data_IF_976766233792
#
_entry.id   IF_976766233792
#
_cell.length_a   1.000
_cell.length_b   1.000
_cell.length_c   1.000
_cell.angle_alpha   90.00
_cell.angle_beta   90.00
_cell.angle_gamma   90.00
#
_symmetry.space_group_name_H-M   'P 1'
#
loop_
_entity.id
_entity.type
_entity.pdbx_description
1 polymer ?
#
# COMPACT_ATOMS: atom_id res chain seq x y z
N UNK A 1 12.77 1.08 11.31
CA UNK A 1 11.12 1.51 11.01
C UNK A 1 10.80 0.51 9.94
N UNK A 2 9.54 0.27 9.84
CA UNK A 2 9.39 -1.04 8.32
C UNK A 2 8.13 -0.74 7.86
N UNK A 3 8.04 -0.34 6.70
CA UNK A 3 7.07 0.18 5.85
C UNK A 3 6.33 -1.16 4.91
N UNK A 4 4.99 -1.41 5.24
CA UNK A 4 4.26 -2.17 3.94
C UNK A 4 3.75 -1.20 3.19
N UNK A 5 4.13 -1.35 1.88
CA UNK A 5 3.61 -0.95 0.65
C UNK A 5 2.71 -2.13 0.38
N UNK A 6 1.57 -1.72 -0.36
CA UNK A 6 0.33 -1.90 -1.28
C UNK A 6 -0.30 -1.31 -2.25
N UNK A 7 -0.17 -2.21 -3.29
CA UNK A 7 -0.54 -1.67 -4.52
C UNK A 7 -2.05 -2.81 -4.86
N UNK A 8 -3.14 -1.89 -4.68
CA UNK A 8 -3.93 -3.30 -4.67
C UNK A 8 -4.95 -3.49 -5.81
N UNK A 9 -5.38 -4.58 -6.25
CA UNK A 9 -5.97 -5.22 -7.38
C UNK A 9 -6.65 -6.03 -6.89
N UNK A 10 -7.97 -6.40 -7.95
CA UNK A 10 -8.73 -7.24 -7.55
C UNK A 10 -8.56 -8.91 -7.59
N UNK A 11 -7.66 -8.95 -8.91
CA UNK A 11 -7.15 -10.47 -9.42
C UNK A 11 -5.74 -10.60 -8.56
N UNK A 12 -5.13 -9.45 -8.91
CA UNK A 12 -3.47 -9.56 -8.14
C UNK A 12 -3.34 -7.86 -7.27
N UNK A 13 -3.09 -8.19 -6.50
CA UNK A 13 -2.80 -7.12 -5.12
C UNK A 13 -1.26 -7.49 -5.17
N UNK A 14 -0.45 -6.42 -5.31
CA UNK A 14 1.06 -6.72 -5.51
C UNK A 14 1.57 -6.28 -3.47
N UNK A 15 1.85 -6.30 -2.77
CA UNK A 15 2.46 -6.35 -1.70
C UNK A 15 4.34 -5.94 -1.59
N UNK A 16 4.72 -5.03 -0.64
CA UNK A 16 6.36 -4.99 -0.17
C UNK A 16 6.73 -4.21 0.73
N UNK A 17 7.66 -5.22 1.34
CA UNK A 17 7.77 -4.29 2.62
C UNK A 17 9.50 -4.30 2.81
N UNK A 18 9.47 -2.74 3.44
CA UNK A 18 11.16 -2.55 3.66
C UNK A 18 11.48 -1.89 4.69
N UNK A 19 12.62 -2.18 5.40
CA UNK A 19 13.02 -1.07 6.57
C UNK A 19 14.28 -0.21 6.23
N UNK A 20 14.10 0.62 7.11
CA UNK A 20 15.38 1.69 7.09
C UNK A 20 16.38 0.94 8.50
N UNK A 21 17.58 0.74 7.78
CA UNK A 21 18.71 0.31 8.77
C UNK A 21 19.99 1.33 8.04
N UNK A 22 20.78 1.75 9.25
CA UNK A 22 21.85 2.51 8.66
C UNK A 22 21.87 3.94 7.80
N UNK A 23 20.64 4.52 7.83
CA UNK A 23 20.11 5.97 6.88
C UNK A 23 20.01 5.55 5.26
N UNK A 24 19.88 3.71 4.99
CA UNK A 24 18.81 3.16 4.00
C UNK A 24 17.98 2.35 4.12
N UNK A 25 17.33 2.72 2.66
CA UNK A 25 16.02 1.41 2.44
C UNK A 25 16.84 0.36 2.37
N UNK A 26 16.31 -1.37 3.25
CA UNK A 26 16.47 -2.36 2.92
C UNK A 26 15.47 -2.66 2.41
N UNK A 27 15.52 -4.25 1.64
CA UNK A 27 14.65 -4.49 0.90
C UNK A 27 13.84 -5.75 2.16
N UNK A 28 12.76 -5.77 2.52
CA UNK A 28 12.61 -7.18 3.82
C UNK A 28 11.82 -8.73 3.06
N UNK A 29 10.55 -8.23 1.95
CA UNK A 29 10.30 -8.92 1.56
C UNK A 29 9.39 -8.47 0.37
N UNK A 30 8.66 -9.12 -0.50
CA UNK A 30 7.76 -8.98 -1.38
C UNK A 30 7.32 -9.93 -2.31
N UNK A 31 6.11 -9.47 -2.77
CA UNK A 31 4.68 -10.75 -3.24
C UNK A 31 3.57 -9.92 -4.20
N UNK A 32 3.10 -11.16 -4.93
CA UNK A 32 1.65 -10.95 -5.15
C UNK A 32 1.12 -11.89 -4.83
N UNK A 33 -0.14 -11.34 -3.74
CA UNK A 33 -1.30 -11.95 -3.62
C UNK A 33 -1.82 -12.10 -4.65
N UNK A 34 -2.96 -13.47 -5.44
CA UNK A 34 -3.57 -13.46 -6.47
C UNK A 34 -4.89 -14.41 -6.29
N UNK A 35 -5.99 -13.38 -7.02
CA UNK A 35 -7.44 -15.28 -6.77
C UNK A 35 -7.88 -15.05 -8.55
N UNK A 36 -8.02 -15.86 -8.50
CA UNK A 36 -8.76 -16.47 -9.75
C UNK A 36 -9.81 -15.27 -9.88
N UNK A 37 -9.88 -14.96 -11.21
CA UNK A 37 -11.16 -14.61 -11.90
C UNK A 37 -12.47 -15.11 -11.64
N UNK A 38 -12.30 -16.10 -11.44
CA UNK A 38 -13.68 -17.31 -11.61
C UNK A 38 -14.12 -17.32 -10.29
N UNK A 39 -13.24 -16.99 -9.55
CA UNK A 39 -13.60 -16.67 -7.86
C UNK A 39 -15.04 -15.47 -7.35
N UNK A 40 -15.82 -16.01 -7.32
CA UNK A 40 -16.78 -14.67 -6.89
C UNK A 40 -16.02 -13.64 -6.36
N UNK A 41 -16.49 -12.39 -6.23
CA UNK A 41 -15.57 -11.26 -6.07
C UNK A 41 -15.81 -11.24 -4.27
N UNK A 42 -16.94 -11.55 -3.43
CA UNK A 42 -16.73 -11.86 -2.24
C UNK A 42 -15.80 -12.46 -1.23
N UNK A 43 -15.75 -13.90 -2.02
CA UNK A 43 -14.94 -14.77 -1.63
C UNK A 43 -13.24 -14.08 -1.89
N UNK A 44 -13.00 -13.70 -2.92
CA UNK A 44 -11.82 -12.90 -3.43
C UNK A 44 -11.20 -11.67 -2.09
N UNK A 45 -12.34 -10.89 -2.30
CA UNK A 45 -12.13 -9.76 -1.36
C UNK A 45 -11.51 -10.63 -0.04
N UNK A 46 -12.64 -11.36 0.71
CA UNK A 46 -12.00 -11.77 1.77
C UNK A 46 -10.60 -12.79 1.90
N UNK A 47 -10.59 -13.79 0.84
CA UNK A 47 -9.06 -14.12 0.74
C UNK A 47 -7.94 -12.99 0.80
N UNK A 48 -8.17 -11.97 -0.24
CA UNK A 48 -7.30 -11.14 -0.14
C UNK A 48 -7.12 -10.43 1.53
N UNK A 49 -7.88 -9.99 2.24
CA UNK A 49 -8.24 -9.56 3.60
C UNK A 49 -7.01 -10.56 4.38
N UNK A 50 -7.61 -11.89 4.55
CA UNK A 50 -6.77 -12.83 5.13
C UNK A 50 -5.49 -12.61 4.89
N UNK A 51 -5.22 -12.81 3.34
CA UNK A 51 -3.43 -13.01 3.16
C UNK A 51 -2.69 -11.60 3.54
N UNK A 52 -3.40 -10.41 3.52
CA UNK A 52 -3.11 -9.35 3.58
C UNK A 52 -2.43 -8.93 5.98
N UNK A 53 -3.61 -9.61 6.57
CA UNK A 53 -4.04 -9.59 7.50
C UNK A 53 -2.16 -10.39 8.30
N UNK A 54 -2.55 -11.79 7.33
CA UNK A 54 -1.15 -12.52 7.62
C UNK A 54 0.34 -12.53 7.48
N UNK A 55 0.49 -11.50 6.14
CA UNK A 55 1.61 -10.36 5.70
C UNK A 55 2.06 -9.66 6.68
N UNK A 56 0.81 -8.72 7.31
CA UNK A 56 1.18 -7.89 8.24
C UNK A 56 1.71 -8.55 9.22
N UNK A 57 1.36 -9.45 10.02
CA UNK A 57 1.70 -10.46 10.86
C UNK A 57 2.71 -10.80 11.50
N UNK A 58 3.06 -11.91 10.40
CA UNK A 58 4.69 -12.10 9.90
C UNK A 58 5.56 -10.66 9.56
N UNK A 59 5.33 -9.85 8.80
CA UNK A 59 6.18 -8.72 8.91
C UNK A 59 6.07 -7.62 9.29
N UNK A 60 5.11 -7.48 10.42
CA UNK A 60 5.32 -6.50 11.67
C UNK A 60 6.14 -5.24 11.07
N UNK A 61 5.24 -4.57 10.60
CA UNK A 61 5.40 -3.19 9.49
C UNK A 61 4.58 -2.22 10.76
N UNK A 62 5.56 -1.32 10.89
CA UNK A 62 5.26 0.04 11.82
C UNK A 62 4.47 1.28 10.97
N UNK A 63 4.33 0.84 9.66
CA UNK A 63 3.40 1.85 8.54
C UNK A 63 2.94 1.51 7.50
N UNK A 64 1.44 1.41 7.44
CA UNK A 64 1.42 1.03 6.16
C UNK A 64 1.49 2.05 4.95
N UNK A 65 1.30 1.73 3.37
CA UNK A 65 1.38 2.73 2.60
C UNK A 65 0.21 2.13 1.23
N UNK A 66 -0.68 2.79 0.79
CA UNK A 66 -1.41 2.07 0.16
C UNK A 66 -1.57 2.88 -1.01
N UNK A 67 -1.68 2.29 -2.29
CA UNK A 67 -1.22 2.95 -4.15
C UNK A 67 -3.07 3.63 -3.79
N UNK A 68 -3.22 4.91 -4.72
CA UNK A 68 -4.54 5.50 -4.95
C UNK A 68 -4.64 5.24 -6.45
N UNK A 69 -5.50 4.58 -6.64
CA UNK A 69 -5.79 3.97 -8.32
C UNK A 69 -6.79 5.15 -8.69
N UNK A 70 -6.80 5.89 -9.36
CA UNK A 70 -7.47 6.77 -9.91
C UNK A 70 -8.48 6.04 -11.34
N UNK A 71 -7.91 5.40 -12.05
CA UNK A 71 -8.69 5.24 -13.26
C UNK A 71 -8.43 3.73 -13.57
N UNK A 72 -9.82 3.37 -13.84
CA UNK A 72 -9.90 2.32 -14.79
C UNK A 72 -10.29 2.00 -15.90
N UNK A 73 -10.41 1.04 -16.60
CA UNK A 73 -10.49 0.92 -18.10
C UNK A 73 -12.48 1.30 -18.30
N UNK A 74 -13.04 0.90 -16.90
CA UNK A 74 -14.58 1.44 -17.53
C UNK A 74 -15.20 0.96 -15.45
N UNK A 75 -16.14 1.92 -15.38
CA UNK A 75 -16.93 2.11 -14.40
C UNK A 75 -16.85 0.75 -13.39
N UNK A 76 -17.24 -0.27 -13.87
CA UNK A 76 -17.42 -1.48 -13.37
C UNK A 76 -16.26 -1.76 -13.09
N UNK A 77 -14.82 -1.90 -13.69
CA UNK A 77 -13.77 -1.56 -13.21
C UNK A 77 -13.13 -1.09 -11.45
N UNK A 78 -13.60 0.32 -11.76
CA UNK A 78 -13.16 1.36 -11.01
C UNK A 78 -13.59 0.70 -9.80
N UNK A 79 -15.09 -0.04 -9.42
CA UNK A 79 -16.11 -0.01 -8.13
C UNK A 79 -15.45 -1.37 -7.86
N UNK A 80 -15.15 -2.44 -8.51
CA UNK A 80 -14.57 -3.97 -8.09
C UNK A 80 -12.53 -3.54 -7.70
N UNK A 81 -12.26 -2.41 -8.48
CA UNK A 81 -10.84 -1.82 -7.82
C UNK A 81 -10.95 -1.22 -6.58
N UNK A 82 -11.66 -0.17 -6.14
CA UNK A 82 -12.22 0.41 -5.03
C UNK A 82 -12.65 -0.63 -3.96
N UNK A 83 -13.27 -1.73 -4.02
CA UNK A 83 -13.04 -2.74 -3.16
C UNK A 83 -11.87 -3.23 -2.50
N UNK A 84 -11.19 -3.70 -3.46
CA UNK A 84 -10.15 -4.50 -3.31
C UNK A 84 -9.12 -3.28 -2.55
N UNK A 85 -9.07 -2.35 -2.69
CA UNK A 85 -8.45 -1.16 -2.37
C UNK A 85 -8.82 -0.56 -1.08
N UNK A 86 -10.32 -0.79 -0.44
CA UNK A 86 -11.19 -0.75 0.99
C UNK A 86 -10.61 -1.75 1.55
N UNK A 87 -10.22 -3.18 1.31
CA UNK A 87 -10.07 -4.26 1.80
C UNK A 87 -8.52 -4.26 2.32
N UNK A 88 -7.81 -3.47 1.61
CA UNK A 88 -6.15 -3.33 1.94
C UNK A 88 -6.28 -2.44 2.67
N UNK A 89 -6.61 -1.28 2.50
CA UNK A 89 -7.07 -0.12 3.90
C UNK A 89 -7.31 -0.45 5.19
N UNK A 90 -8.77 -1.68 5.56
CA UNK A 90 -9.48 -2.18 5.97
C UNK A 90 -8.20 -3.45 6.94
N UNK A 91 -7.89 -3.73 6.05
CA UNK A 91 -6.65 -4.82 6.81
C UNK A 91 -5.51 -4.17 7.62
N UNK A 92 -4.97 -3.25 7.14
CA UNK A 92 -3.91 -2.22 7.28
C UNK A 92 -4.57 -1.50 8.90
N UNK A 93 -5.64 -0.81 8.62
CA UNK A 93 -6.41 -0.40 10.21
C UNK A 93 -6.56 -1.47 10.67
N UNK A 94 -7.15 -2.61 10.75
CA UNK A 94 -7.28 -3.41 11.61
C UNK A 94 -6.08 -4.14 12.36
N UNK A 95 -5.11 -3.99 12.01
CA UNK A 95 -3.67 -4.54 12.05
C UNK A 95 -3.23 -3.06 13.44
N UNK A 96 -3.82 -2.18 13.27
CA UNK A 96 -3.76 -0.51 14.29
C UNK A 96 -2.42 0.27 13.38
N UNK A 97 -2.37 -0.07 11.87
CA UNK A 97 -1.29 0.66 11.88
C UNK A 97 -1.72 2.29 11.00
N UNK A 98 -0.88 3.12 11.15
CA UNK A 98 -0.94 4.61 10.68
C UNK A 98 -0.59 3.92 8.77
N UNK A 99 -2.01 4.30 8.17
CA UNK A 99 -1.97 4.38 6.64
C UNK A 99 -1.82 5.50 6.07
N UNK A 100 -1.15 5.29 5.23
CA UNK A 100 -0.83 6.84 4.31
C UNK A 100 -0.88 6.39 2.48
N UNK A 101 -1.85 7.39 1.79
CA UNK A 101 -1.90 7.04 0.85
C UNK A 101 -1.39 8.32 -0.57
N UNK A 102 -0.87 7.48 -1.69
CA UNK A 102 -0.26 8.44 -2.39
C UNK A 102 -0.46 7.79 -3.79
N UNK A 103 -0.91 9.22 -4.72
CA UNK A 103 -1.16 8.91 -5.98
C UNK A 103 0.06 7.67 -7.35
N UNK A 104 -0.17 7.87 -8.18
CA UNK A 104 0.61 6.90 -9.44
C UNK A 104 1.90 7.82 -9.52
N UNK A 105 1.46 9.37 -9.94
CA UNK A 105 2.22 10.50 -9.89
C UNK A 105 3.31 10.27 -8.73
N UNK A 106 2.67 10.69 -7.87
CA UNK A 106 3.46 10.68 -6.67
C UNK A 106 4.75 9.78 -6.04
N UNK A 107 3.83 8.58 -6.98
CA UNK A 107 5.35 7.35 -6.56
C UNK A 107 6.11 7.57 -7.47
N UNK A 108 5.97 7.62 -8.69
CA UNK A 108 6.48 7.82 -9.79
C UNK A 108 7.30 8.86 -9.58
N UNK A 109 7.12 10.11 -8.96
CA UNK A 109 7.99 10.93 -8.58
C UNK A 109 9.03 10.95 -7.75
N UNK A 110 8.60 10.31 -6.77
CA UNK A 110 9.21 9.81 -5.93
C UNK A 110 10.52 9.07 -6.06
N UNK A 111 10.56 7.74 -7.01
CA UNK A 111 11.31 6.56 -7.26
C UNK A 111 12.13 6.96 -7.87
N UNK A 112 11.87 7.95 -9.52
CA UNK A 112 12.44 8.19 -10.86
C UNK A 112 12.51 9.78 -10.62
N UNK A 113 12.23 10.43 -9.95
CA UNK A 113 12.38 12.25 -10.23
C UNK A 113 11.37 12.70 -11.43
N UNK A 114 10.74 11.31 -12.12
CA UNK A 114 9.33 12.15 -12.97
C UNK A 114 7.88 11.28 -12.86
N UNK A 115 7.20 12.41 -12.49
CA UNK A 115 5.90 11.51 -12.39
C UNK A 115 5.30 10.38 -13.79
N UNK A 116 5.69 11.00 -14.37
CA UNK A 116 5.70 10.52 -15.97
C UNK A 116 6.59 9.12 -16.54
N UNK A 117 7.07 8.45 -15.50
CA UNK A 117 8.01 7.60 -15.81
C UNK A 117 7.32 5.75 -16.37
N UNK A 118 7.48 5.53 -16.95
CA UNK A 118 7.16 4.38 -17.93
C UNK A 118 7.47 2.76 -16.64
N UNK A 119 6.57 1.83 -17.15
CA UNK A 119 6.43 0.87 -16.00
C UNK A 119 7.94 0.12 -16.15
N UNK A 120 8.30 -0.20 -16.98
CA UNK A 120 9.68 -0.85 -16.82
C UNK A 120 11.01 0.36 -16.12
N UNK A 121 11.14 1.25 -16.24
CA UNK A 121 11.60 2.33 -15.59
C UNK A 121 11.61 1.70 -14.12
N UNK A 122 10.26 2.52 -13.68
CA UNK A 122 9.68 1.83 -12.42
C UNK A 122 10.55 0.84 -11.80
N UNK A 123 10.17 -0.55 -12.26
CA UNK A 123 10.84 -1.97 -11.82
C UNK A 123 12.84 -1.56 -11.87
N UNK A 124 13.40 -0.96 -12.66
CA UNK A 124 14.77 -0.99 -12.44
C UNK A 124 14.78 -0.10 -11.71
N UNK A 125 14.36 0.89 -10.81
CA UNK A 125 14.62 2.41 -10.04
C UNK A 125 14.56 1.59 -8.89
N UNK A 126 13.62 0.88 -8.80
CA UNK A 126 12.95 -0.22 -7.79
C UNK A 126 13.99 -0.70 -6.99
N UNK A 127 14.44 -2.01 -8.39
CA UNK A 127 15.51 -2.73 -8.11
C UNK A 127 16.52 -2.05 -7.71
N UNK A 128 17.31 -0.94 -8.07
CA UNK A 128 18.71 0.02 -7.71
C UNK A 128 18.32 0.30 -6.40
N UNK A 129 17.34 0.87 -6.28
CA UNK A 129 17.30 1.37 -4.59
C UNK A 129 17.53 0.76 -3.37
N UNK A 130 16.99 -0.17 -3.63
CA UNK A 130 16.96 -1.61 -2.80
C UNK A 130 17.50 -2.82 -2.81
N UNK A 131 18.84 -2.30 -4.07
CA UNK A 131 19.90 -3.35 -4.37
C UNK A 131 19.45 -4.85 -4.08
N UNK A 132 18.44 -4.81 -5.27
CA UNK A 132 17.84 -6.25 -5.70
C UNK A 132 19.02 -7.02 -6.55
N UNK A 133 19.04 -8.30 -6.72
CA UNK A 133 19.68 -8.91 -7.53
C UNK A 133 18.94 -8.82 -9.09
N UNK A 134 17.77 -9.30 -8.90
CA UNK A 134 16.90 -8.65 -9.97
C UNK A 134 15.50 -7.70 -9.62
N UNK A 135 15.39 -7.08 -11.13
CA UNK A 135 13.93 -6.63 -11.20
C UNK A 135 12.72 -7.69 -10.74
N UNK A 136 11.63 -6.85 -9.62
CA UNK A 136 11.04 -7.76 -9.06
C UNK A 136 9.53 -8.23 -9.75
N UNK A 137 8.55 -8.62 -10.06
CA UNK A 137 7.64 -8.78 -10.55
C UNK A 137 6.24 -7.24 -10.10
N UNK A 138 5.87 -6.94 -11.53
CA UNK A 138 5.25 -5.90 -11.92
C UNK A 138 4.71 -5.39 -10.69
N UNK A 139 3.67 -5.91 -9.88
CA UNK A 139 2.49 -5.64 -8.93
C UNK A 139 3.48 -5.69 -7.83
N UNK A 140 4.45 -6.48 -7.29
CA UNK A 140 5.11 -6.31 -6.37
C UNK A 140 6.36 -4.79 -6.65
N UNK A 141 6.76 -4.51 -7.62
CA UNK A 141 7.65 -3.44 -7.92
C UNK A 141 6.64 -2.17 -7.33
N UNK A 142 5.12 -1.93 -7.96
CA UNK A 142 4.69 -0.73 -7.75
C UNK A 142 4.64 -0.87 -6.03
N UNK A 143 3.86 -1.87 -5.41
CA UNK A 143 3.89 -1.85 -4.10
C UNK A 143 5.36 -1.01 -3.36
N UNK A 144 6.37 -1.39 -3.66
CA UNK A 144 7.53 -1.55 -3.33
C UNK A 144 7.98 -0.02 -3.49
N UNK A 145 7.92 0.62 -4.41
CA UNK A 145 7.79 1.91 -5.02
C UNK A 145 6.81 3.15 -4.01
N UNK A 146 5.42 2.26 -3.05
CA UNK A 146 4.74 2.88 -2.52
C UNK A 146 5.35 3.35 -1.24
N UNK A 147 6.10 2.09 -0.87
CA UNK A 147 6.43 2.13 0.42
C UNK A 147 8.24 2.89 0.39
N UNK A 148 8.74 2.72 -0.93
CA UNK A 148 9.33 3.92 -0.71
C UNK A 148 9.20 5.25 -0.75
N UNK A 149 8.01 5.74 -1.61
CA UNK A 149 7.85 6.72 -1.61
C UNK A 149 6.87 7.29 -0.18
N UNK A 150 6.30 6.43 0.52
CA UNK A 150 6.34 7.03 1.78
C UNK A 150 7.40 6.92 2.96
N UNK A 151 8.27 6.39 2.55
CA UNK A 151 9.80 6.01 3.39
C UNK A 151 10.44 7.46 2.96
N UNK A 152 10.15 7.99 1.86
CA UNK A 152 10.99 9.17 1.85
C UNK A 152 10.42 10.53 2.17
N UNK A 153 9.16 10.45 1.90
CA UNK A 153 7.87 11.54 2.21
C UNK A 153 7.88 11.60 4.24
N UNK A 154 7.99 10.78 4.52
CA UNK A 154 8.57 11.06 6.40
C UNK A 154 9.49 11.85 6.62
N UNK A 155 10.38 12.24 6.40
CA UNK A 155 11.53 12.97 6.82
C UNK A 155 10.54 14.61 6.47
N UNK A 156 10.44 14.44 5.01
CA UNK A 156 9.56 15.68 4.57
C UNK A 156 8.17 16.14 5.22
N UNK A 157 7.61 15.26 5.53
CA UNK A 157 6.04 15.39 6.10
C UNK A 157 6.43 15.97 7.47
N UNK A 158 7.39 15.20 8.27
CA UNK A 158 8.10 16.02 9.75
C UNK A 158 8.49 17.44 9.61
N UNK A 159 8.81 17.57 8.36
CA UNK A 159 9.23 19.00 8.54
C UNK A 159 7.96 19.96 8.03
N UNK A 160 7.34 19.79 7.42
CA UNK A 160 5.86 20.34 6.80
C UNK A 160 4.98 20.25 8.02
N UNK A 161 4.94 19.33 8.63
CA UNK A 161 3.75 18.59 9.59
C UNK A 161 4.00 18.89 10.94
N UNK A 162 5.23 20.51 10.69
CA UNK A 162 4.91 20.99 11.79
C UNK A 162 4.20 22.34 11.90
N UNK A 163 3.52 22.73 10.60
CA UNK A 163 2.72 23.50 10.14
C UNK A 163 1.31 23.71 10.05
N UNK A 164 1.26 22.13 10.66
CA UNK A 164 -0.47 21.49 10.28
C UNK A 164 -0.77 21.48 11.55
N UNK A 165 -1.93 22.10 12.47
CA UNK A 165 -2.17 21.77 14.04
C UNK A 165 -2.72 20.19 13.63
N UNK A 166 -2.25 19.07 14.04
CA UNK A 166 -2.38 17.73 14.49
C UNK A 166 -3.55 18.26 14.85
N UNK A 167 -5.10 17.76 14.58
CA UNK A 167 -6.35 17.54 15.20
C UNK A 167 -6.12 16.46 15.82
N UNK A 168 -5.67 16.19 17.02
CA UNK A 168 -5.88 15.13 17.91
C UNK A 168 -7.38 14.61 18.01
N UNK A 169 -8.00 14.41 17.19
CA UNK A 169 -8.97 13.22 17.26
C UNK A 169 -8.38 11.71 17.60
N UNK A 170 -8.68 11.21 18.36
CA UNK A 170 -8.77 10.23 19.30
C UNK A 170 -9.84 9.78 18.87
N UNK A 171 -9.50 9.02 17.68
CA UNK A 171 -10.28 7.87 17.05
C UNK A 171 -11.10 7.21 17.97
N UNK A 172 -11.87 7.83 18.98
CA UNK A 172 -12.98 7.15 20.10
C UNK A 172 -13.56 5.89 18.96
N UNK A 173 -12.66 5.00 19.13
CA UNK A 173 -13.67 3.47 18.58
C UNK A 173 -15.32 3.56 18.98
N UNK A 174 -15.73 4.42 18.25
CA UNK A 174 -17.28 4.23 18.04
C UNK A 174 -17.78 2.81 17.69
N UNK A 175 -18.62 2.21 19.02
CA UNK A 175 -18.88 0.63 18.89
C UNK A 175 -20.24 1.42 18.03
N UNK A 176 -20.30 0.60 17.16
CA UNK A 176 -21.08 0.41 16.10
C UNK A 176 -22.44 -0.49 17.35
N UNK A 177 -23.46 0.77 17.09
CA UNK A 177 -24.56 0.23 18.25
C UNK A 177 -25.25 0.06 17.10
N UNK A 178 -25.31 -1.53 17.11
CA UNK A 178 -26.71 -1.64 16.30
C UNK A 178 -27.77 -1.54 17.01
N UNK A 179 -29.16 -0.56 16.52
CA UNK A 179 -30.23 -0.19 17.11
C UNK A 179 -31.13 -1.51 16.80
N UNK A 180 -31.33 -2.47 17.61
CA UNK A 180 -32.41 -3.17 16.90
C UNK A 180 -33.54 -2.40 16.88
N UNK A 181 -34.78 -2.45 15.90
CA UNK A 181 -35.88 -1.75 15.92
C UNK A 181 -36.87 -2.65 16.88
N UNK A 182 -37.59 -2.28 17.65
CA UNK A 182 -38.84 -3.15 17.83
C UNK A 182 -39.80 -2.84 17.23
#
# INVERSE_FOLDING_TARGET
>A
MRIIGIDPGSTATGWGVIERARGRWLHVAHGTLRAPRATPLPARLAALHAALAEVIGCHRPDAACVARVFVAASPRAALVLGQARGVALAAAAAAGLPVSEYSASQIKQAVTGSGAAGKQQMQLMVARLLALAAAPPSDAADALAAALCHGQAGPLAALVGAAVPRRSGRFRSGRFVLRQAR
#
